data_IF_993799990697
#
_entry.id   IF_993799990697
#
_cell.length_a   1.000
_cell.length_b   1.000
_cell.length_c   1.000
_cell.angle_alpha   90.00
_cell.angle_beta   90.00
_cell.angle_gamma   90.00
#
_symmetry.space_group_name_H-M   'P 1'
#
loop_
_entity.id
_entity.type
_entity.pdbx_description
1 polymer ?
#
# COMPACT_ATOMS: atom_id res chain seq x y z
N UNK A 1 -15.51 -9.04 11.84
CA UNK A 1 -16.01 -8.07 13.22
C UNK A 1 -15.86 -6.49 12.93
N UNK A 2 -16.83 -5.85 13.38
CA UNK A 2 -17.39 -4.47 13.15
C UNK A 2 -17.30 -3.63 14.16
N UNK A 3 -15.91 -2.97 13.79
CA UNK A 3 -15.60 -1.98 14.75
C UNK A 3 -16.21 -0.53 14.12
N UNK A 4 -16.96 0.06 14.83
CA UNK A 4 -17.78 1.41 14.25
C UNK A 4 -17.14 2.30 15.58
N UNK A 5 -16.46 3.36 15.41
CA UNK A 5 -16.08 4.74 16.31
C UNK A 5 -16.77 5.76 15.19
N UNK A 6 -17.73 6.59 16.13
CA UNK A 6 -18.45 8.01 15.56
C UNK A 6 -19.00 7.25 14.11
N UNK A 7 -18.93 8.83 13.43
CA UNK A 7 -19.31 8.18 11.94
C UNK A 7 -18.35 7.16 10.94
N UNK A 8 -17.38 7.11 11.49
CA UNK A 8 -16.49 5.55 10.73
C UNK A 8 -16.48 4.37 10.99
N UNK A 9 -16.51 3.54 9.64
CA UNK A 9 -16.49 2.31 9.53
C UNK A 9 -15.67 2.10 8.86
N UNK A 10 -14.75 0.95 10.05
CA UNK A 10 -13.85 0.01 8.88
C UNK A 10 -14.12 -1.15 9.45
N UNK A 11 -13.73 -2.16 8.67
CA UNK A 11 -14.44 -3.84 9.02
C UNK A 11 -13.45 -4.79 8.21
N UNK A 12 -12.58 -5.75 8.74
CA UNK A 12 -11.87 -6.76 8.07
C UNK A 12 -12.29 -8.18 8.75
N UNK A 13 -13.24 -9.10 7.54
CA UNK A 13 -13.68 -9.80 8.09
C UNK A 13 -13.09 -10.78 6.99
N UNK A 14 -12.44 -12.01 8.19
CA UNK A 14 -11.99 -13.45 7.53
C UNK A 14 -12.76 -14.11 7.21
N UNK A 15 -13.46 -14.69 6.20
CA UNK A 15 -14.02 -15.87 5.59
C UNK A 15 -13.22 -16.74 5.66
N UNK A 16 -13.96 -17.87 6.37
CA UNK A 16 -12.92 -19.21 6.66
C UNK A 16 -13.31 -20.36 5.64
N UNK A 17 -12.18 -20.97 4.60
CA UNK A 17 -12.83 -21.54 3.35
C UNK A 17 -11.42 -22.77 3.05
N UNK A 18 -11.58 -22.86 1.70
CA UNK A 18 -10.47 -23.87 1.27
C UNK A 18 -9.26 -22.86 0.71
N UNK A 19 -9.96 -21.68 0.89
CA UNK A 19 -8.86 -20.17 0.81
C UNK A 19 -9.49 -19.46 1.43
N UNK A 20 -8.40 -18.90 2.45
CA UNK A 20 -9.07 -17.69 3.59
C UNK A 20 -9.46 -16.17 2.31
N UNK A 21 -10.27 -16.07 2.87
CA UNK A 21 -10.73 -14.80 1.81
C UNK A 21 -10.86 -13.85 3.14
N UNK A 22 -10.92 -12.57 2.86
CA UNK A 22 -11.06 -11.24 3.89
C UNK A 22 -12.19 -10.44 2.83
N UNK A 23 -12.99 -10.13 3.39
CA UNK A 23 -13.54 -8.46 3.23
C UNK A 23 -13.52 -7.47 3.96
N UNK A 24 -12.86 -6.43 2.85
CA UNK A 24 -12.68 -5.01 3.27
C UNK A 24 -13.74 -4.29 3.24
N UNK A 25 -14.37 -3.65 4.43
CA UNK A 25 -15.01 -2.60 4.09
C UNK A 25 -14.55 -1.10 5.16
N UNK A 26 -14.99 -0.08 3.98
CA UNK A 26 -14.30 1.19 4.82
C UNK A 26 -14.97 2.28 4.37
N UNK A 27 -15.61 3.06 4.97
CA UNK A 27 -16.19 4.78 4.73
C UNK A 27 -14.98 5.82 4.30
N UNK A 28 -13.46 5.46 4.10
CA UNK A 28 -12.54 6.18 3.91
C UNK A 28 -12.00 7.82 4.40
N UNK A 29 -12.98 7.44 5.82
CA UNK A 29 -12.81 8.65 6.82
C UNK A 29 -11.48 8.70 7.63
N UNK A 30 -10.35 9.38 7.82
CA UNK A 30 -9.70 9.99 9.07
C UNK A 30 -9.73 9.42 9.86
N UNK A 31 -9.03 8.73 10.97
CA UNK A 31 -9.10 9.02 12.39
C UNK A 31 -8.48 10.56 13.02
N UNK A 32 -8.64 11.70 12.42
CA UNK A 32 -7.92 13.08 12.38
C UNK A 32 -8.54 13.98 12.04
N UNK A 33 -8.74 14.86 12.76
CA UNK A 33 -9.52 16.57 12.13
C UNK A 33 -7.98 16.86 10.90
N UNK A 34 -8.86 17.35 9.85
CA UNK A 34 -7.29 17.93 9.11
C UNK A 34 -8.41 19.14 8.17
N UNK A 35 -7.32 20.20 8.09
CA UNK A 35 -8.21 21.42 7.03
C UNK A 35 -8.24 21.56 5.87
N UNK A 36 -9.25 21.20 5.62
CA UNK A 36 -9.83 20.87 3.83
C UNK A 36 -9.55 22.17 3.51
N UNK A 37 -8.97 22.39 1.99
CA UNK A 37 -9.32 23.83 0.91
C UNK A 37 -10.71 24.43 1.42
N UNK A 38 -11.16 25.91 1.18
CA UNK A 38 -12.08 26.21 1.89
C UNK A 38 -13.02 26.19 0.80
N UNK A 39 -13.71 25.08 0.24
CA UNK A 39 -14.50 24.57 -1.02
C UNK A 39 -14.94 23.07 -0.55
N UNK A 40 -13.87 22.21 0.04
CA UNK A 40 -13.85 20.75 0.26
C UNK A 40 -14.70 20.40 1.21
N UNK A 41 -15.29 19.44 0.76
CA UNK A 41 -16.20 18.59 2.03
C UNK A 41 -16.00 17.33 2.05
N UNK A 42 -15.38 16.62 3.04
CA UNK A 42 -15.16 15.09 3.46
C UNK A 42 -16.51 14.28 2.87
N UNK A 43 -15.93 13.57 1.80
CA UNK A 43 -16.86 12.22 1.37
C UNK A 43 -16.69 11.15 1.58
N UNK A 44 -17.99 10.85 2.28
CA UNK A 44 -17.72 9.01 2.92
C UNK A 44 -17.28 8.33 1.17
N UNK A 45 -17.09 7.33 1.39
CA UNK A 45 -16.50 6.16 0.56
C UNK A 45 -17.15 5.11 0.70
N UNK A 46 -18.28 4.84 0.09
CA UNK A 46 -18.43 2.99 0.51
C UNK A 46 -17.54 2.30 -0.55
N UNK A 47 -16.99 1.95 0.42
CA UNK A 47 -15.42 0.85 -0.32
C UNK A 47 -16.39 -0.93 0.18
N UNK A 48 -16.21 -1.70 -0.33
CA UNK A 48 -16.20 -3.16 -0.01
C UNK A 48 -16.29 -4.11 -1.37
N UNK A 49 -14.81 -5.28 -0.35
CA UNK A 49 -14.54 -5.60 -1.68
C UNK A 49 -13.93 -7.28 -0.83
N UNK A 50 -14.04 -8.22 -1.13
CA UNK A 50 -13.45 -9.65 -0.71
C UNK A 50 -12.29 -10.06 -2.07
N UNK A 51 -11.26 -10.36 -1.21
CA UNK A 51 -9.90 -11.26 -1.86
C UNK A 51 -9.69 -12.03 -0.93
N UNK A 52 -8.38 -13.39 -1.55
CA UNK A 52 -8.05 -14.07 -1.13
C UNK A 52 -7.15 -13.03 -0.29
N UNK A 53 -6.74 -14.30 0.79
CA UNK A 53 -6.31 -13.30 2.21
C UNK A 53 -4.64 -13.68 1.63
N UNK A 54 -3.48 -12.60 1.37
CA UNK A 54 -1.90 -13.34 0.86
C UNK A 54 -1.95 -14.35 -0.19
N UNK A 55 -2.42 -14.04 -1.54
CA UNK A 55 -2.79 -15.22 -2.35
C UNK A 55 -0.79 -15.60 -2.74
N UNK A 56 -0.83 -17.06 -2.41
CA UNK A 56 0.43 -17.05 -3.59
C UNK A 56 0.87 -17.10 -4.68
N UNK A 57 2.25 -16.59 -4.32
CA UNK A 57 2.53 -15.56 -5.61
C UNK A 57 4.20 -16.35 -6.14
N UNK A 58 4.79 -16.42 -6.99
CA UNK A 58 6.11 -17.43 -8.09
C UNK A 58 6.75 -16.16 -7.74
N UNK A 59 7.80 -15.86 -7.75
CA UNK A 59 8.75 -15.43 -8.10
C UNK A 59 9.55 -15.12 -9.79
N UNK A 60 8.92 -17.02 -9.90
CA UNK A 60 9.50 -17.00 -11.65
C UNK A 60 8.04 -17.12 -12.62
N UNK A 61 7.10 -16.21 -12.28
CA UNK A 61 5.69 -16.50 -12.65
C UNK A 61 5.21 -14.88 -12.31
N UNK A 62 6.18 -14.13 -12.41
CA UNK A 62 5.27 -12.17 -12.11
C UNK A 62 4.18 -11.68 -13.11
N UNK A 63 3.33 -11.24 -12.25
CA UNK A 63 2.20 -10.52 -13.02
C UNK A 63 2.44 -9.53 -13.73
N UNK A 64 3.91 -8.90 -13.80
CA UNK A 64 4.07 -7.84 -14.87
C UNK A 64 5.35 -8.19 -15.32
N UNK A 65 5.86 -8.01 -16.53
CA UNK A 65 7.22 -8.20 -16.88
C UNK A 65 7.65 -7.84 -17.40
N UNK A 66 7.92 -6.04 -17.52
CA UNK A 66 8.13 -5.31 -18.81
C UNK A 66 9.95 -5.72 -19.60
N UNK A 67 9.58 -5.87 -20.76
CA UNK A 67 11.49 -5.82 -21.70
C UNK A 67 11.68 -4.36 -22.28
N UNK A 68 10.94 -3.78 -21.49
CA UNK A 68 11.22 -2.27 -21.98
C UNK A 68 11.04 -0.77 -21.23
N UNK A 69 11.39 0.21 -21.13
CA UNK A 69 11.23 1.43 -20.51
C UNK A 69 9.05 2.24 -20.95
N UNK A 70 8.91 1.59 -22.23
CA UNK A 70 7.83 2.27 -22.27
C UNK A 70 7.13 1.08 -21.97
N UNK A 71 7.18 -0.44 -21.59
CA UNK A 71 6.24 -1.08 -21.08
C UNK A 71 6.58 -0.64 -20.03
N UNK A 72 7.17 -0.52 -19.16
CA UNK A 72 7.21 0.03 -17.76
C UNK A 72 6.06 1.10 -17.02
N UNK A 73 6.91 2.08 -18.18
CA UNK A 73 5.80 3.46 -17.98
C UNK A 73 4.27 3.32 -17.95
N UNK A 74 4.12 2.31 -19.02
CA UNK A 74 2.46 2.01 -19.15
C UNK A 74 1.83 1.20 -17.79
N UNK A 75 2.85 0.55 -17.12
CA UNK A 75 2.18 -0.22 -15.84
C UNK A 75 2.46 1.17 -14.92
N UNK A 76 3.59 1.41 -14.58
CA UNK A 76 3.38 2.59 -13.49
C UNK A 76 3.38 4.04 -13.83
N UNK A 77 3.40 4.43 -14.92
CA UNK A 77 2.92 5.73 -15.31
C UNK A 77 1.28 6.03 -15.57
N UNK A 78 0.68 4.89 -14.95
CA UNK A 78 -0.94 4.96 -15.60
C UNK A 78 -1.78 4.86 -13.70
N UNK A 79 -2.31 5.76 -14.08
CA UNK A 79 -3.64 5.87 -12.82
C UNK A 79 -4.43 5.14 -12.49
N UNK A 80 -5.02 4.03 -13.94
CA UNK A 80 -5.47 2.91 -13.98
C UNK A 80 -4.99 1.91 -14.31
N UNK A 81 -3.87 1.74 -13.84
CA UNK A 81 -2.99 0.28 -13.26
C UNK A 81 -3.76 -0.95 -11.84
N UNK A 82 -4.32 -0.03 -11.32
CA UNK A 82 -5.16 -0.42 -10.36
C UNK A 82 -6.52 -1.26 -10.74
N UNK A 83 -6.74 -1.30 -12.01
CA UNK A 83 -8.02 -1.57 -12.41
C UNK A 83 -8.56 -3.13 -12.55
N UNK A 84 -6.94 -3.54 -12.66
CA UNK A 84 -6.64 -5.10 -13.18
C UNK A 84 -6.18 -5.92 -12.33
N UNK A 85 -7.04 -6.23 -11.01
CA UNK A 85 -6.69 -7.08 -9.72
C UNK A 85 -6.33 -8.43 -10.62
N UNK A 86 -4.90 -9.26 -10.22
CA UNK A 86 -4.69 -10.61 -10.25
C UNK A 86 -5.67 -11.91 -9.99
N UNK A 87 -6.20 -12.57 -11.05
CA UNK A 87 -7.15 -13.86 -10.50
C UNK A 87 -6.96 -14.26 -9.77
N UNK A 88 -5.62 -14.69 -9.06
CA UNK A 88 -4.88 -15.33 -7.90
C UNK A 88 -5.39 -14.74 -7.01
N UNK A 89 -5.88 -13.35 -6.73
CA UNK A 89 -6.79 -12.44 -5.64
C UNK A 89 -8.35 -13.17 -5.08
N UNK A 90 -8.48 -13.79 -6.76
CA UNK A 90 -9.78 -14.00 -6.35
C UNK A 90 -10.60 -12.53 -5.94
N UNK A 91 -10.56 -11.23 -6.22
CA UNK A 91 -11.09 -10.09 -6.26
C UNK A 91 -12.85 -10.24 -6.77
N UNK A 92 -13.57 -9.26 -5.57
CA UNK A 92 -14.92 -9.29 -6.10
C UNK A 92 -15.52 -7.99 -5.34
N UNK A 93 -15.59 -7.21 -5.85
CA UNK A 93 -16.36 -5.82 -5.48
C UNK A 93 -17.96 -6.25 -5.57
N UNK A 94 -18.08 -6.05 -3.87
CA UNK A 94 -19.67 -5.65 -3.58
C UNK A 94 -20.33 -5.24 -4.10
N UNK A 95 -22.21 -5.06 -4.27
CA UNK A 95 -22.77 -4.17 -5.56
C UNK A 95 -23.07 -3.04 -4.72
N UNK A 96 -23.05 -2.88 -3.59
CA UNK A 96 -22.79 -1.33 -2.69
C UNK A 96 -21.79 -0.73 -2.54
N UNK A 97 -20.58 -1.08 -3.24
CA UNK A 97 -19.17 -0.31 -2.75
C UNK A 97 -19.31 0.70 -4.37
N UNK A 98 -18.71 1.65 -3.97
CA UNK A 98 -18.61 2.76 -5.33
C UNK A 98 -17.79 2.04 -5.93
N UNK A 99 -17.43 2.50 -7.84
CA UNK A 99 -16.54 2.12 -8.15
C UNK A 99 -14.95 2.48 -7.52
N UNK A 100 -14.09 1.66 -7.66
CA UNK A 100 -12.62 1.41 -6.84
C UNK A 100 -11.39 1.13 -7.78
N UNK A 101 -11.53 1.83 -8.75
CA UNK A 101 -10.70 1.51 -10.06
C UNK A 101 -9.39 2.01 -9.56
N UNK A 102 -9.19 3.07 -9.12
CA UNK A 102 -7.37 3.57 -8.72
C UNK A 102 -7.71 2.97 -7.49
N UNK A 103 -7.98 2.53 -6.44
CA UNK A 103 -7.89 2.22 -5.29
C UNK A 103 -6.61 1.03 -5.47
N UNK A 104 -5.12 1.37 -4.61
CA UNK A 104 -4.48 0.63 -4.39
C UNK A 104 -4.62 -0.77 -3.21
N UNK A 105 -5.14 0.23 -2.15
CA UNK A 105 -5.92 -0.93 -1.07
C UNK A 105 -6.21 0.08 -0.06
N UNK A 106 -6.77 -0.45 1.19
CA UNK A 106 -7.12 0.35 2.37
C UNK A 106 -5.90 0.23 3.43
N UNK A 107 -5.80 1.03 3.82
CA UNK A 107 -4.89 1.30 5.51
C UNK A 107 -5.32 0.98 6.61
N UNK A 108 -4.60 0.79 7.59
CA UNK A 108 -5.67 0.03 9.11
C UNK A 108 -6.36 1.11 9.80
N UNK A 109 -5.85 2.50 9.82
CA UNK A 109 -6.88 3.69 9.50
C UNK A 109 -8.19 3.84 8.90
N UNK A 110 -8.88 2.66 8.36
CA UNK A 110 -9.68 2.85 6.99
C UNK A 110 -9.39 3.86 5.75
N UNK A 111 -8.76 4.61 5.75
CA UNK A 111 -8.15 5.41 4.82
C UNK A 111 -8.17 4.50 3.59
N UNK A 112 -8.20 5.42 2.70
CA UNK A 112 -8.21 4.28 1.14
C UNK A 112 -6.61 5.20 1.06
N UNK A 113 -5.82 4.00 0.16
CA UNK A 113 -4.61 3.80 -0.37
C UNK A 113 -4.60 4.19 -1.99
N UNK A 114 -4.48 5.22 -2.88
CA UNK A 114 -5.06 5.29 -3.82
C UNK A 114 -3.58 4.82 -4.17
N UNK A 115 -4.13 5.27 -5.87
CA UNK A 115 -2.75 4.69 -7.01
C UNK A 115 -2.00 5.69 -6.56
N UNK A 116 -0.49 5.86 -6.70
CA UNK A 116 0.83 6.53 -6.44
C UNK A 116 0.86 7.84 -7.43
N UNK A 117 0.22 7.97 -8.52
CA UNK A 117 0.00 8.88 -9.65
C UNK A 117 -1.64 9.74 -9.33
N UNK A 118 -1.12 11.29 -9.23
CA UNK A 118 -1.96 12.46 -9.27
C UNK A 118 -2.93 12.04 -10.89
N UNK A 119 -3.69 12.70 -10.92
CA UNK A 119 -4.87 12.84 -11.96
C UNK A 119 -3.43 12.82 -13.53
N UNK A 120 -2.87 13.35 -13.26
CA UNK A 120 -2.04 14.12 -14.61
C UNK A 120 -0.80 12.98 -15.01
N UNK A 121 -1.14 11.67 -13.94
CA UNK A 121 -0.31 10.52 -14.53
C UNK A 121 1.30 10.25 -13.89
N UNK A 122 1.42 11.32 -12.84
CA UNK A 122 2.62 11.35 -12.97
C UNK A 122 2.59 11.40 -11.36
N UNK A 123 3.80 11.35 -10.63
CA UNK A 123 4.39 11.05 -9.07
C UNK A 123 3.19 12.53 -8.53
N UNK A 124 2.57 12.67 -7.62
CA UNK A 124 2.00 13.72 -7.12
C UNK A 124 3.57 14.52 -6.34
N UNK A 125 4.36 14.11 -5.63
CA UNK A 125 5.54 14.95 -4.99
C UNK A 125 6.34 15.17 -5.51
N UNK A 126 6.95 14.21 -6.48
CA UNK A 126 8.19 14.31 -7.17
C UNK A 126 8.05 14.65 -8.63
N UNK A 127 7.31 15.00 -9.54
CA UNK A 127 6.68 14.75 -10.71
C UNK A 127 7.65 15.42 -11.67
N UNK A 128 7.86 15.55 -12.92
CA UNK A 128 8.69 15.57 -14.25
C UNK A 128 8.66 16.77 -14.10
N UNK A 129 9.49 17.88 -14.81
CA UNK A 129 9.36 19.09 -15.27
C UNK A 129 8.32 19.21 -15.96
N UNK A 130 7.47 19.93 -15.85
CA UNK A 130 5.94 20.34 -16.20
C UNK A 130 4.77 20.36 -16.05
N UNK A 131 4.71 19.51 -14.40
CA UNK A 131 3.82 19.02 -14.16
C UNK A 131 3.88 19.87 -12.17
N UNK A 132 2.43 19.89 -12.36
CA UNK A 132 2.74 21.24 -10.39
C UNK A 132 2.76 19.78 -9.63
N UNK A 133 3.43 20.03 -8.45
CA UNK A 133 3.23 19.01 -7.37
C UNK A 133 2.00 19.64 -6.55
N UNK A 134 1.40 18.00 -5.73
CA UNK A 134 0.29 18.14 -5.18
C UNK A 134 0.87 18.38 -3.50
N UNK A 135 -0.01 19.29 -2.75
CA UNK A 135 -0.09 19.12 -1.52
C UNK A 135 -0.11 18.31 -0.49
N UNK A 136 -0.19 17.87 0.69
CA UNK A 136 -0.71 17.24 1.43
C UNK A 136 -0.69 17.36 2.88
N UNK A 137 -1.31 17.17 3.75
CA UNK A 137 -0.94 17.54 5.07
C UNK A 137 0.31 16.38 5.96
N UNK A 138 0.39 17.66 7.02
CA UNK A 138 1.86 16.44 7.79
C UNK A 138 1.20 14.75 8.34
N UNK A 139 0.52 14.15 8.13
CA UNK A 139 -0.12 12.75 7.73
C UNK A 139 0.33 12.22 6.13
N UNK A 140 0.29 12.84 5.17
CA UNK A 140 1.26 12.98 3.93
C UNK A 140 -0.23 12.23 3.18
N UNK A 141 -1.29 13.17 3.66
CA UNK A 141 -2.74 12.64 2.86
C UNK A 141 -3.23 14.10 2.56
N UNK A 142 -4.46 13.88 1.34
CA UNK A 142 -5.02 15.10 1.18
C UNK A 142 -6.42 14.55 0.63
N UNK A 143 -7.52 15.27 0.44
CA UNK A 143 -8.63 14.98 -0.55
C UNK A 143 -8.82 15.42 -1.82
N UNK A 144 -9.60 14.00 -2.54
CA UNK A 144 -9.78 14.76 -4.14
C UNK A 144 -10.31 15.82 -3.92
N UNK A 145 -10.60 16.50 -5.55
CA UNK A 145 -11.49 18.01 -5.34
C UNK A 145 -13.23 16.97 -5.21
N UNK A 146 -13.63 15.80 -5.32
CA UNK A 146 -14.31 15.27 -4.54
C UNK A 146 -14.63 15.07 -3.18
N UNK A 147 -13.97 15.20 -2.25
CA UNK A 147 -13.43 14.94 -0.78
C UNK A 147 -13.17 13.66 -0.63
N UNK A 148 -12.75 12.79 -1.18
CA UNK A 148 -12.29 11.33 -0.96
C UNK A 148 -10.73 11.70 -0.15
N UNK A 149 -10.63 11.29 1.23
CA UNK A 149 -9.52 11.29 1.52
C UNK A 149 -8.54 10.21 1.28
N UNK A 150 -7.40 10.67 1.18
CA UNK A 150 -6.67 9.35 1.20
C UNK A 150 -5.01 9.26 1.00
N UNK A 151 -4.16 8.20 1.43
CA UNK A 151 -2.83 8.09 1.17
C UNK A 151 -2.22 7.90 -0.36
N UNK A 152 -0.96 8.74 -0.78
CA UNK A 152 -0.43 8.51 -2.17
C UNK A 152 0.86 7.71 -1.62
N UNK A 153 1.21 7.92 -0.60
CA UNK A 153 2.66 7.62 0.17
C UNK A 153 1.80 7.79 1.84
N UNK A 154 2.66 6.32 2.19
CA UNK A 154 2.04 6.26 3.74
C UNK A 154 2.89 6.82 4.70
N UNK A 155 2.27 6.96 5.93
CA UNK A 155 3.01 7.66 6.79
C UNK A 155 2.45 7.08 8.16
N UNK A 156 3.25 7.57 9.37
CA UNK A 156 3.32 6.89 10.87
C UNK A 156 1.88 7.34 11.86
N UNK A 157 1.13 7.93 10.73
CA UNK A 157 0.20 8.68 11.10
C UNK A 157 -1.23 7.64 11.02
N UNK A 158 -1.23 6.62 10.09
CA UNK A 158 -1.76 5.64 9.74
C UNK A 158 -1.83 4.70 11.08
N UNK A 159 -0.86 4.80 12.10
CA UNK A 159 -1.38 3.64 13.61
C UNK A 159 -1.55 4.76 14.70
N UNK A 160 -0.94 5.83 14.25
CA UNK A 160 -0.95 7.16 15.55
C UNK A 160 -0.56 8.30 14.85
N UNK A 161 -2.32 8.88 14.71
CA UNK A 161 -2.21 9.97 14.26
C UNK A 161 -2.41 11.22 15.01
N UNK A 162 -1.54 12.54 15.25
CA UNK A 162 -1.59 13.26 16.27
C UNK A 162 -2.87 13.41 16.58
N UNK A 163 -2.87 14.20 17.79
CA UNK A 163 -4.36 14.91 18.87
C UNK A 163 -4.75 16.50 17.65
N UNK A 164 -6.09 16.42 17.52
CA UNK A 164 -6.70 17.82 17.44
C UNK A 164 -6.62 18.20 15.98
N UNK A 165 -6.36 19.21 14.72
CA UNK A 165 -6.15 19.47 13.53
C UNK A 165 -4.85 19.06 13.03
N UNK A 166 -5.00 18.16 12.10
CA UNK A 166 -3.53 18.47 11.34
C UNK A 166 -3.19 19.02 10.53
N UNK A 167 -2.25 20.20 10.17
CA UNK A 167 -2.04 21.36 9.37
C UNK A 167 -1.25 20.83 8.23
N UNK A 168 -1.52 21.38 7.13
CA UNK A 168 -0.21 21.40 5.71
C UNK A 168 0.62 20.73 6.10
N UNK A 169 1.43 20.58 5.09
CA UNK A 169 3.19 19.96 5.08
C UNK A 169 3.85 21.09 5.23
N UNK A 170 3.33 22.52 4.60
CA UNK A 170 4.13 23.81 4.55
C UNK A 170 4.88 24.36 6.19
N UNK A 171 4.09 24.18 7.34
CA UNK A 171 4.55 24.69 8.50
C UNK A 171 5.60 23.43 9.29
N UNK A 172 5.70 22.53 8.78
CA UNK A 172 6.73 20.91 9.02
C UNK A 172 8.07 21.48 8.01
N UNK A 173 9.01 21.46 8.69
CA UNK A 173 9.94 21.60 7.60
C UNK A 173 10.64 20.65 6.84
N UNK A 174 10.15 19.49 8.27
CA UNK A 174 10.78 17.69 7.78
C UNK A 174 10.05 17.58 6.38
N UNK A 175 8.62 17.80 6.59
CA UNK A 175 7.45 17.59 5.65
C UNK A 175 7.78 18.30 4.27
N UNK A 176 8.12 19.52 3.89
CA UNK A 176 8.19 20.76 3.14
C UNK A 176 8.96 20.53 2.34
N UNK A 177 10.42 20.16 3.14
CA UNK A 177 11.57 20.15 2.12
C UNK A 177 11.71 18.75 1.71
N UNK A 178 11.82 17.42 2.07
CA UNK A 178 11.72 16.19 1.56
C UNK A 178 10.22 15.17 1.96
N UNK A 179 9.17 14.87 1.56
CA UNK A 179 8.01 14.05 1.30
C UNK A 179 8.12 12.89 1.45
N UNK A 180 9.15 12.50 1.05
CA UNK A 180 9.68 10.88 1.13
C UNK A 180 10.75 10.43 2.07
N UNK A 181 11.62 11.09 2.26
CA UNK A 181 12.72 10.98 3.97
C UNK A 181 11.56 11.59 5.03
N UNK A 182 10.54 12.51 4.91
CA UNK A 182 9.53 12.30 5.87
C UNK A 182 8.48 11.30 6.18
N UNK A 183 8.11 10.73 4.98
CA UNK A 183 6.97 9.60 5.18
C UNK A 183 7.94 8.36 6.17
N UNK A 184 9.26 7.80 5.84
CA UNK A 184 9.94 7.31 6.50
C UNK A 184 9.93 7.57 8.14
N UNK A 185 10.77 8.95 8.27
CA UNK A 185 10.74 9.28 9.66
C UNK A 185 10.09 9.48 10.58
N UNK A 186 8.53 9.44 10.14
CA UNK A 186 7.41 9.27 10.94
C UNK A 186 6.85 7.56 11.44
N UNK A 187 7.76 7.20 11.28
CA UNK A 187 8.04 5.67 11.48
C UNK A 187 8.51 5.30 12.40
N UNK A 188 9.53 6.62 12.89
CA UNK A 188 10.88 6.29 14.06
C UNK A 188 10.07 5.53 15.11
N UNK A 189 9.08 5.64 15.42
CA UNK A 189 8.29 4.91 16.96
C UNK A 189 8.03 3.49 16.69
N UNK A 190 8.05 3.00 15.31
CA UNK A 190 7.59 1.57 14.68
C UNK A 190 8.68 0.82 13.66
N UNK A 191 10.19 0.74 14.76
CA UNK A 191 10.98 0.66 13.95
C UNK A 191 10.89 -1.49 14.11
N UNK A 192 9.98 -1.92 13.36
CA UNK A 192 9.82 -2.95 13.39
C UNK A 192 8.52 -3.47 12.57
N UNK A 193 8.94 -5.09 12.01
CA UNK A 193 7.45 -5.29 10.38
C UNK A 193 6.24 -4.76 11.48
N UNK A 194 5.48 -3.83 10.83
CA UNK A 194 4.30 -3.09 10.73
C UNK A 194 3.29 -3.36 10.12
N UNK A 195 2.20 -3.75 10.28
CA UNK A 195 0.99 -3.66 9.45
C UNK A 195 0.51 -2.15 9.32
N UNK A 196 0.38 -1.50 8.05
CA UNK A 196 -0.09 -0.04 7.83
C UNK A 196 -1.20 -0.72 6.96
N UNK A 197 -1.51 -1.43 6.06
CA UNK A 197 -2.68 -1.95 5.10
C UNK A 197 -2.70 -3.02 4.49
N UNK A 198 -3.72 -3.25 3.66
CA UNK A 198 -3.99 -4.53 2.97
C UNK A 198 -4.74 -4.20 1.37
N UNK A 199 -3.45 -4.43 0.19
CA UNK A 199 -4.02 -4.39 -0.75
C UNK A 199 -4.87 -4.76 -1.43
N UNK A 200 -5.73 -4.12 -2.45
CA UNK A 200 -6.85 -4.51 -3.24
C UNK A 200 -6.69 -5.90 -3.95
N UNK A 201 -5.32 -6.38 -4.46
CA UNK A 201 -4.93 -8.20 -4.47
C UNK A 201 -5.33 -8.91 -3.10
N UNK A 202 -5.52 -8.17 -2.04
CA UNK A 202 -5.29 -9.26 -0.72
C UNK A 202 -3.84 -9.24 -0.12
N UNK A 203 -2.56 -8.75 -0.90
CA UNK A 203 -1.25 -9.14 -0.11
C UNK A 203 -1.31 -7.68 1.10
N UNK A 204 -0.35 -7.75 2.23
CA UNK A 204 -0.37 -6.73 3.19
C UNK A 204 0.48 -6.05 2.78
N UNK A 205 0.16 -4.47 3.16
CA UNK A 205 1.14 -3.33 3.50
C UNK A 205 2.11 -3.34 4.39
N UNK A 206 3.14 -3.54 4.60
CA UNK A 206 4.06 -2.72 5.40
C UNK A 206 4.34 -1.44 5.93
N UNK A 207 5.05 -1.12 7.04
CA UNK A 207 5.90 -0.10 7.17
C UNK A 207 7.07 -0.20 6.82
N UNK A 208 8.11 0.17 6.80
CA UNK A 208 9.55 0.54 6.14
C UNK A 208 10.18 -0.27 6.71
N UNK A 209 10.16 -1.12 7.85
CA UNK A 209 11.16 -1.10 8.73
C UNK A 209 10.80 -3.37 8.45
N UNK A 210 11.95 -4.22 8.53
CA UNK A 210 11.47 -5.42 8.95
C UNK A 210 11.19 -5.95 10.52
N UNK A 211 11.13 -7.55 11.03
CA UNK A 211 10.94 -7.70 12.09
C UNK A 211 12.29 -7.14 13.14
N UNK A 212 13.47 -7.56 11.99
CA UNK A 212 14.91 -6.84 12.69
C UNK A 212 15.14 -5.32 13.42
N UNK A 213 13.91 -4.63 12.88
CA UNK A 213 14.22 -2.87 12.87
C UNK A 213 15.11 -2.09 11.79
N UNK A 214 15.35 -3.29 10.92
CA UNK A 214 16.16 -3.08 9.72
C UNK A 214 15.09 -2.10 8.82
N UNK A 215 15.43 -0.94 8.34
CA UNK A 215 15.01 -0.33 7.12
C UNK A 215 14.94 -0.84 5.41
N UNK A 216 13.72 -1.39 5.04
CA UNK A 216 14.03 -1.92 3.92
C UNK A 216 14.32 -0.76 2.43
N UNK A 217 15.13 -0.93 2.02
CA UNK A 217 15.59 0.12 0.93
C UNK A 217 16.13 -0.51 -0.61
N UNK A 218 16.40 -1.81 -0.26
CA UNK A 218 16.70 -2.81 -1.21
C UNK A 218 15.33 -3.99 -1.61
N UNK A 219 15.52 -4.65 -2.35
CA UNK A 219 14.99 -6.08 -2.39
C UNK A 219 13.26 -6.22 -3.24
N UNK A 220 13.41 -4.65 -4.18
CA UNK A 220 11.77 -4.49 -4.34
C UNK A 220 12.20 -4.92 -5.68
N UNK A 221 10.35 -5.31 -6.41
CA UNK A 221 10.30 -5.71 -7.88
C UNK A 221 9.59 -4.10 -8.41
N UNK A 222 9.11 -3.99 -9.56
CA UNK A 222 8.35 -2.92 -10.03
C UNK A 222 7.40 -2.96 -9.55
N UNK A 223 6.44 -3.60 -8.66
CA UNK A 223 5.11 -3.08 -7.89
C UNK A 223 5.67 -2.70 -6.96
N UNK A 224 6.68 -2.59 -5.78
CA UNK A 224 7.41 -2.28 -4.31
C UNK A 224 6.72 -3.00 -3.78
N UNK A 225 6.66 -4.36 -3.81
CA UNK A 225 6.76 -5.57 -3.44
C UNK A 225 7.98 -6.22 -3.06
N UNK A 226 7.74 -7.04 -2.02
CA UNK A 226 9.09 -8.05 -1.56
C UNK A 226 8.78 -9.44 -1.28
N UNK A 227 9.30 -10.63 -1.83
CA UNK A 227 9.77 -11.83 -0.78
C UNK A 227 10.19 -11.47 0.24
N UNK A 228 9.72 -11.28 1.16
CA UNK A 228 10.55 -10.90 2.23
C UNK A 228 11.01 -11.84 3.92
N UNK A 229 10.42 -13.04 3.72
CA UNK A 229 10.68 -14.34 4.55
C UNK A 229 11.23 -15.59 3.87
N UNK A 230 11.43 -16.35 4.71
CA UNK A 230 12.30 -17.49 4.67
C UNK A 230 11.03 -18.77 3.77
N UNK A 231 9.64 -17.99 3.55
CA UNK A 231 8.76 -19.05 3.43
C UNK A 231 8.06 -18.61 2.45
N UNK A 232 9.16 -17.10 1.66
CA UNK A 232 8.62 -16.73 0.31
C UNK A 232 7.37 -15.85 0.25
N UNK A 233 7.01 -15.13 1.25
CA UNK A 233 5.63 -14.56 1.67
C UNK A 233 5.90 -13.10 1.11
N UNK A 234 4.82 -13.05 0.10
CA UNK A 234 4.89 -11.32 -0.32
C UNK A 234 4.00 -10.46 -0.10
N UNK A 235 5.09 -9.12 0.07
CA UNK A 235 4.00 -7.85 0.94
C UNK A 235 4.70 -6.78 0.12
N UNK A 236 4.20 -5.66 0.08
CA UNK A 236 4.64 -4.31 -0.25
C UNK A 236 4.71 -3.90 1.16
N UNK A 237 6.08 -2.65 0.64
CA UNK A 237 6.26 -1.98 2.10
C UNK A 237 6.46 -0.35 1.13
N UNK A 238 6.07 0.41 2.37
CA UNK A 238 6.61 1.76 2.84
C UNK A 238 7.71 2.06 2.31
N UNK A 239 7.94 2.37 1.56
CA UNK A 239 9.79 3.29 0.59
C UNK A 239 9.91 4.67 0.37
N UNK A 240 10.90 4.83 0.47
CA UNK A 240 11.72 6.43 0.43
C UNK A 240 11.25 6.46 -0.96
N UNK A 241 11.25 5.77 -2.42
CA UNK A 241 11.44 6.15 -3.57
C UNK A 241 10.48 5.12 -4.04
N UNK A 242 9.63 5.81 -5.11
CA UNK A 242 8.45 5.86 -6.34
C UNK A 242 8.68 4.31 -6.69
N UNK A 243 7.11 3.32 -6.82
CA UNK A 243 6.18 4.07 -6.05
C UNK A 243 5.95 4.28 -4.54
N UNK A 244 6.51 4.28 -3.65
CA UNK A 244 6.34 4.10 -2.19
C UNK A 244 5.76 3.43 -1.34
N UNK A 245 4.27 3.06 -1.97
CA UNK A 245 3.70 2.23 -1.50
C UNK A 245 3.10 0.62 -2.19
N UNK A 246 2.04 0.62 -2.76
CA UNK A 246 1.63 -0.13 -3.63
C UNK A 246 1.46 0.50 -5.19
N UNK A 247 2.36 0.25 -6.09
CA UNK A 247 2.61 0.62 -7.33
C UNK A 247 1.78 -0.04 -8.42
N UNK A 248 2.00 -1.41 -8.44
CA UNK A 248 0.77 -2.29 -9.29
C UNK A 248 0.31 -3.42 -8.43
N UNK A 249 0.27 -4.72 -8.85
CA UNK A 249 -0.41 -5.93 -8.49
C UNK A 249 0.45 -6.76 -8.64
N UNK A 250 1.63 -7.29 -7.86
CA UNK A 250 2.54 -7.61 -7.71
C UNK A 250 2.43 -9.11 -7.62
N UNK A 251 3.73 -10.37 -7.62
CA UNK A 251 5.03 -9.40 -8.10
C UNK A 251 5.39 -9.14 -9.61
N UNK A 252 6.29 -8.21 -9.30
CA UNK A 252 6.82 -7.93 -10.82
C UNK A 252 8.24 -8.50 -11.44
N UNK A 253 8.93 -8.20 -12.34
CA UNK A 253 10.08 -8.38 -12.58
C UNK A 253 10.96 -7.42 -12.17
N UNK A 254 12.14 -7.34 -12.40
CA UNK A 254 13.20 -6.28 -11.60
C UNK A 254 13.96 -6.09 -13.14
N UNK A 255 13.69 -4.92 -13.98
CA UNK A 255 14.26 -4.21 -15.13
C UNK A 255 15.25 -3.75 -14.55
N UNK A 256 16.17 -3.09 -15.68
CA UNK A 256 16.96 -1.80 -15.17
C UNK A 256 16.54 -0.78 -15.46
N UNK A 257 15.13 -0.32 -16.37
CA UNK A 257 15.04 1.07 -16.72
C UNK A 257 14.43 1.49 -15.16
N UNK A 258 14.24 2.98 -15.44
CA UNK A 258 13.29 3.71 -14.46
C UNK A 258 12.54 4.26 -15.15
N UNK A 259 10.73 4.24 -14.48
CA UNK A 259 9.86 5.21 -14.53
C UNK A 259 10.04 6.67 -14.86
N UNK A 260 9.74 7.32 -15.83
CA UNK A 260 9.34 8.64 -16.09
C UNK A 260 8.26 9.56 -15.84
N UNK A 261 7.33 8.92 -14.85
CA UNK A 261 6.34 9.82 -14.21
C UNK A 261 6.84 10.33 -13.14
N UNK A 262 8.32 10.26 -12.72
CA UNK A 262 8.89 10.63 -11.40
C UNK A 262 10.34 10.91 -11.24
N UNK A 263 10.72 11.79 -10.84
CA UNK A 263 11.90 12.34 -10.35
C UNK A 263 12.36 11.74 -9.09
N UNK A 264 12.00 11.25 -8.80
CA UNK A 264 12.28 10.06 -7.54
C UNK A 264 12.23 8.36 -7.58
N UNK A 265 12.17 7.97 -8.66
CA UNK A 265 12.79 6.68 -9.35
C UNK A 265 13.57 5.80 -7.70
N UNK A 266 13.52 4.88 -7.92
CA UNK A 266 14.57 3.95 -7.20
C UNK A 266 15.60 4.15 -7.94
N UNK A 267 17.03 3.70 -7.59
CA UNK A 267 18.19 3.19 -8.43
C UNK A 267 18.35 2.14 -8.77
N UNK A 268 17.24 1.24 -9.10
CA UNK A 268 17.37 0.18 -9.65
C UNK A 268 16.10 -0.94 -8.84
N UNK A 269 15.76 -1.78 -9.47
CA UNK A 269 14.94 -3.11 -9.03
C UNK A 269 15.58 -3.85 -8.99
N UNK A 270 15.77 -4.49 -7.38
CA UNK A 270 16.38 -5.35 -6.83
C UNK A 270 15.64 -6.61 -6.34
N UNK A 271 16.10 -8.02 -6.72
CA UNK A 271 15.71 -9.28 -6.09
C UNK A 271 15.84 -8.99 -4.40
N UNK A 272 14.70 -9.39 -3.86
CA UNK A 272 15.50 -10.05 -2.61
C UNK A 272 15.99 -10.81 -2.47
N UNK A 273 16.55 -11.18 -1.02
CA UNK A 273 17.95 -12.77 -0.54
C UNK A 273 16.85 -13.98 -1.37
N UNK A 274 15.47 -14.13 -0.85
CA UNK A 274 14.52 -14.74 -1.22
C UNK A 274 14.22 -15.34 -3.12
N UNK A 275 13.91 -13.97 -3.51
CA UNK A 275 13.46 -14.41 -4.81
C UNK A 275 14.90 -14.25 -5.50
N UNK A 276 16.39 -14.00 -5.29
CA UNK A 276 17.69 -14.18 -5.62
C UNK A 276 17.95 -15.69 -5.57
N UNK A 277 17.58 -16.48 -4.28
CA UNK A 277 17.71 -18.05 -4.43
C UNK A 277 16.90 -18.62 -5.11
N UNK A 278 15.53 -18.26 -5.65
CA UNK A 278 14.42 -19.21 -6.02
C UNK A 278 14.79 -19.19 -7.60
N UNK A 279 14.86 -17.98 -7.96
CA UNK A 279 15.97 -17.36 -9.82
C UNK A 279 16.26 -18.32 -9.89
N UNK A 280 17.45 -18.73 -9.59
CA UNK A 280 18.47 -19.68 -9.68
C UNK A 280 18.56 -21.21 -9.87
N UNK A 281 17.05 -21.61 -8.82
CA UNK A 281 16.76 -22.83 -8.64
C UNK A 281 15.88 -23.58 -10.23
N UNK A 282 16.27 -24.13 -10.63
CA UNK A 282 14.86 -25.35 -11.80
C UNK A 282 13.61 -25.57 -10.80
N UNK A 283 13.75 -25.49 -10.00
CA UNK A 283 13.06 -25.87 -8.60
C UNK A 283 11.68 -25.66 -8.54
N UNK A 284 10.85 -26.58 -8.72
CA UNK A 284 9.30 -26.16 -8.51
C UNK A 284 9.35 -25.60 -7.11
N UNK A 285 8.20 -24.51 -6.78
CA UNK A 285 8.09 -23.81 -5.55
C UNK A 285 8.16 -24.88 -4.67
N UNK A 286 8.72 -25.10 -3.74
CA UNK A 286 8.38 -25.92 -2.24
C UNK A 286 6.98 -25.04 -1.82
N UNK A 287 6.13 -26.04 -1.58
CA UNK A 287 5.04 -26.03 -1.27
C UNK A 287 5.27 -25.72 0.29
N UNK A 288 4.66 -24.58 0.79
CA UNK A 288 5.06 -23.29 2.08
C UNK A 288 4.21 -24.58 2.77
N UNK A 289 4.78 -24.99 3.89
CA UNK A 289 4.02 -25.75 5.31
C UNK A 289 2.52 -25.06 5.23
N UNK A 290 1.63 -26.39 5.79
CA UNK A 290 0.36 -26.74 5.98
C UNK A 290 -0.28 -25.74 6.40
N UNK A 291 -0.99 -25.34 5.71
CA UNK A 291 -2.28 -24.05 6.00
C UNK A 291 -2.83 -23.54 7.31
N UNK A 292 -2.68 -24.72 7.90
CA UNK A 292 -3.54 -24.65 9.59
C UNK A 292 -2.26 -23.76 10.38
N UNK A 293 -1.38 -23.87 10.44
CA UNK A 293 -0.28 -23.04 11.22
C UNK A 293 -0.18 -21.61 10.70
N UNK A 294 -0.87 -21.24 9.67
CA UNK A 294 -0.89 -19.57 9.11
C UNK A 294 -1.73 -19.03 9.63
N UNK A 295 -2.99 -19.93 9.98
CA UNK A 295 -4.40 -19.54 10.05
C UNK A 295 -4.11 -18.62 11.39
N UNK A 296 -4.10 -19.74 12.20
CA UNK A 296 -4.16 -19.10 14.15
C UNK A 296 -3.20 -17.88 14.40
N UNK A 297 -2.21 -17.66 13.73
CA UNK A 297 -1.08 -16.42 14.19
C UNK A 297 -1.79 -15.11 13.47
N UNK A 298 -2.26 -15.13 12.33
CA UNK A 298 -3.13 -14.40 11.82
C UNK A 298 -4.00 -13.29 11.82
N UNK A 299 -5.09 -13.98 12.06
CA UNK A 299 -6.34 -13.81 12.86
C UNK A 299 -6.30 -13.28 13.98
N UNK A 300 -5.13 -13.90 14.89
CA UNK A 300 -4.85 -13.16 15.96
C UNK A 300 -4.18 -11.65 15.95
N UNK A 301 -3.19 -12.26 14.88
CA UNK A 301 -2.25 -10.84 15.22
C UNK A 301 -3.30 -9.14 14.29
N UNK A 302 -3.65 -9.70 13.13
CA UNK A 302 -4.88 -8.46 13.21
C UNK A 302 -5.92 -8.12 14.11
N UNK A 303 -6.02 -9.54 15.24
CA UNK A 303 -7.31 -8.70 16.13
C UNK A 303 -6.21 -7.71 17.36
N UNK A 304 -4.95 -8.61 17.80
CA UNK A 304 -4.14 -7.41 18.67
C UNK A 304 -4.00 -6.18 17.95
N UNK A 305 -3.27 -6.12 16.99
CA UNK A 305 -3.55 -4.53 16.35
C UNK A 305 -4.14 -3.86 16.37
N UNK A 306 -5.74 -4.79 15.82
CA UNK A 306 -6.93 -3.44 16.15
C UNK A 306 -7.26 -3.60 17.73
N UNK A 307 -6.92 -4.34 18.87
CA UNK A 307 -7.64 -3.82 20.02
C UNK A 307 -6.14 -3.45 20.79
N UNK A 308 -5.02 -3.23 20.12
CA UNK A 308 -4.14 -2.10 20.91
C UNK A 308 -4.11 -0.96 20.46
N UNK A 309 -5.21 -0.89 19.66
CA UNK A 309 -5.42 0.73 18.89
C UNK A 309 -6.86 1.27 19.03
N UNK A 310 -7.70 0.84 20.21
CA UNK A 310 -9.15 0.91 20.60
C UNK A 310 -8.61 1.67 21.62
N UNK A 311 -7.83 2.29 22.68
CA UNK A 311 -7.61 3.33 23.25
C UNK A 311 -7.73 4.60 23.26
#
# INVERSE_FOLDING_TARGET
>A
MVFVFGNKSYCVTCINGSTVRIRVQSNGLPRRCTILPTDAVFAERNIDFEVNFNPDVSVNSPNHAPSTAAALNNILCNISNHMSVPSTSAYTRLPASMPIDVLAGVAVDGVTILNVNSINQVDPFYPPPGYPMEGADQCLSHPTGAGEFHYHISSGCILNPPKGTVSGCGPDIGCANNISSYSISTFSAYRRLTLIGIAKDGHLIYGPYLSSGVQVTTGFDICNGMFYDSFGNYAYFATETYPYVTGCFGPGNYPSFTPNCTTNAPSGYIKSSFAASFSSSNTNPVKVLPWFSRFFMICLSMMIIFLLQAD
#
